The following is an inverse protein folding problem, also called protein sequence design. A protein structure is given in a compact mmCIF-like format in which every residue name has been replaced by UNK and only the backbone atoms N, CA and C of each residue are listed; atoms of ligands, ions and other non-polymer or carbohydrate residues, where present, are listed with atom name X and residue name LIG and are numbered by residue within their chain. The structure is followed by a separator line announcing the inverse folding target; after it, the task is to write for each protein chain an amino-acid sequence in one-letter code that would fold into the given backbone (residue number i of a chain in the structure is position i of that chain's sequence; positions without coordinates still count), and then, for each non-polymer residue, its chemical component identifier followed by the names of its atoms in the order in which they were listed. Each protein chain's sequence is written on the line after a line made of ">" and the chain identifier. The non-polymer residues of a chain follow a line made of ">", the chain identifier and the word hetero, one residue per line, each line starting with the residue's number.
data_IF_669628264822
#
_entry.id   IF_669628264822
#
_cell.length_a   1.000
_cell.length_b   1.000
_cell.length_c   1.000
_cell.angle_alpha   90.00
_cell.angle_beta   90.00
_cell.angle_gamma   90.00
#
_symmetry.space_group_name_H-M   'P 1'
#
loop_
_entity.id
_entity.type
_entity.pdbx_description
1 polymer ?
#
# COMPACT_ATOMS: atom_id res chain seq x y z
N UNK A 1 -21.77 11.64 -15.32
CA UNK A 1 -20.53 11.62 -14.53
C UNK A 1 -21.42 10.84 -13.44
N UNK A 2 -21.17 9.36 -12.93
CA UNK A 2 -21.66 8.32 -11.87
C UNK A 2 -21.48 9.36 -10.69
N UNK A 3 -22.21 9.62 -9.55
CA UNK A 3 -21.96 9.73 -8.30
C UNK A 3 -21.15 8.58 -7.22
N UNK A 4 -20.15 8.77 -7.09
CA UNK A 4 -19.40 7.72 -6.20
C UNK A 4 -20.32 7.90 -5.17
N UNK A 5 -20.88 6.59 -4.64
CA UNK A 5 -21.19 6.01 -3.15
C UNK A 5 -20.50 5.76 -2.17
N UNK A 6 -19.91 6.66 -1.06
CA UNK A 6 -19.38 5.90 -0.13
C UNK A 6 -19.78 5.05 1.00
N UNK A 7 -19.44 3.82 1.30
CA UNK A 7 -20.03 3.32 2.64
C UNK A 7 -19.25 3.68 4.05
N UNK A 8 -19.49 4.21 4.67
CA UNK A 8 -18.05 4.72 5.40
C UNK A 8 -16.56 5.21 4.57
N UNK A 9 -15.67 4.56 5.05
CA UNK A 9 -14.55 4.33 4.49
C UNK A 9 -14.45 3.64 2.76
N UNK A 10 -15.47 2.82 2.67
CA UNK A 10 -15.20 1.88 1.32
C UNK A 10 -15.99 2.71 0.48
N UNK A 11 -15.74 2.40 -1.03
CA UNK A 11 -16.30 2.99 -2.36
C UNK A 11 -17.48 1.73 -2.21
N UNK A 12 -18.77 2.47 -2.46
CA UNK A 12 -19.79 1.22 -2.79
C UNK A 12 -19.56 1.14 -4.91
N UNK A 13 -19.14 -0.33 -4.78
CA UNK A 13 -18.53 -0.93 -6.10
C UNK A 13 -19.90 -0.64 -7.13
N UNK A 14 -20.70 -0.79 -6.25
CA UNK A 14 -22.02 -0.92 -7.33
C UNK A 14 -22.35 0.28 -7.84
N UNK A 15 -22.12 1.75 -7.10
CA UNK A 15 -22.36 2.75 -7.81
C UNK A 15 -21.04 3.65 -9.08
N UNK A 16 -20.45 2.32 -9.27
CA UNK A 16 -19.41 2.97 -10.05
C UNK A 16 -19.92 2.53 -11.66
N UNK A 17 -19.74 3.61 -12.72
CA UNK A 17 -19.91 2.94 -14.18
C UNK A 17 -19.20 1.61 -14.45
N UNK A 18 -19.51 1.14 -15.68
CA UNK A 18 -19.03 0.04 -15.95
C UNK A 18 -17.63 0.31 -16.14
N UNK A 19 -17.24 1.52 -16.24
CA UNK A 19 -15.19 1.72 -16.80
C UNK A 19 -14.54 1.84 -15.48
N UNK A 20 -15.72 2.80 -14.46
CA UNK A 20 -14.82 2.83 -13.57
C UNK A 20 -14.67 1.98 -12.47
N UNK A 21 -15.55 1.04 -12.44
CA UNK A 21 -15.62 -0.36 -12.10
C UNK A 21 -14.60 -1.16 -12.82
N UNK A 22 -14.32 -1.62 -14.07
CA UNK A 22 -13.34 -2.00 -14.49
C UNK A 22 -12.13 -1.73 -13.99
N UNK A 23 -11.29 -0.23 -14.43
CA UNK A 23 -10.07 0.21 -13.60
C UNK A 23 -10.04 -0.16 -12.61
N UNK A 24 -11.09 0.25 -11.73
CA UNK A 24 -10.99 0.17 -9.81
C UNK A 24 -10.52 -1.57 -9.81
N UNK A 25 -11.26 -2.28 -10.09
CA UNK A 25 -10.89 -3.81 -9.84
C UNK A 25 -10.36 -4.47 -10.43
N UNK A 26 -9.88 -4.20 -11.54
CA UNK A 26 -8.52 -4.32 -11.93
C UNK A 26 -7.17 -3.98 -11.18
N UNK A 27 -6.82 -2.71 -10.71
CA UNK A 27 -6.23 -2.20 -9.91
C UNK A 27 -6.01 -3.14 -8.77
N UNK A 28 -7.09 -3.24 -7.87
CA UNK A 28 -7.45 -3.96 -6.52
C UNK A 28 -6.64 -5.73 -6.91
N UNK A 29 -7.18 -6.29 -8.52
CA UNK A 29 -6.91 -7.74 -8.49
C UNK A 29 -4.82 -7.79 -8.63
N UNK A 30 -4.40 -6.34 -9.71
CA UNK A 30 -3.05 -6.72 -9.59
C UNK A 30 -2.03 -6.24 -8.20
N UNK A 31 -2.67 -5.05 -7.54
CA UNK A 31 -2.44 -4.61 -6.62
C UNK A 31 -2.33 -5.80 -5.00
N UNK A 32 -3.07 -6.63 -5.31
CA UNK A 32 -3.34 -7.65 -4.28
C UNK A 32 -2.19 -8.80 -4.65
N UNK A 33 -2.48 -8.99 -5.67
CA UNK A 33 -1.33 -9.95 -6.20
C UNK A 33 0.31 -9.48 -6.16
N UNK A 34 0.36 -8.52 -6.45
CA UNK A 34 1.68 -7.76 -6.27
C UNK A 34 2.31 -7.88 -4.91
N UNK A 35 0.80 -7.64 -3.24
CA UNK A 35 1.23 -7.39 -2.04
C UNK A 35 1.60 -8.79 -1.33
N UNK A 36 1.19 -9.89 -1.75
CA UNK A 36 1.42 -11.11 -2.09
C UNK A 36 2.67 -11.48 -1.96
N UNK A 37 3.37 -11.24 -3.27
CA UNK A 37 4.43 -11.76 -4.18
C UNK A 37 5.75 -10.74 -3.02
N UNK A 38 5.20 -9.69 -2.67
CA UNK A 38 5.99 -8.84 -1.62
C UNK A 38 6.37 -9.10 -0.66
N UNK A 39 4.89 -9.54 0.50
CA UNK A 39 4.78 -10.51 1.84
C UNK A 39 6.37 -11.80 1.16
N UNK A 40 6.01 -12.45 0.63
CA UNK A 40 6.76 -13.50 0.41
C UNK A 40 8.44 -12.97 0.22
N UNK A 41 8.51 -12.04 -0.61
CA UNK A 41 9.81 -11.38 -0.77
C UNK A 41 10.33 -10.65 0.62
N UNK A 42 9.27 -10.31 1.61
CA UNK A 42 9.50 -9.28 2.93
C UNK A 42 9.84 -10.79 4.06
N UNK A 43 9.40 -11.85 3.66
CA UNK A 43 9.57 -13.20 4.81
C UNK A 43 10.76 -13.71 4.03
N UNK A 44 11.41 -13.51 2.64
CA UNK A 44 12.82 -14.20 2.19
C UNK A 44 13.53 -13.06 3.15
N UNK A 45 13.74 -11.89 2.86
CA UNK A 45 15.29 -11.44 3.18
C UNK A 45 14.82 -10.98 5.08
N UNK A 46 14.32 -12.07 5.53
CA UNK A 46 14.29 -12.04 7.41
C UNK A 46 13.54 -10.47 7.86
N UNK A 47 12.77 -9.53 6.68
CA UNK A 47 12.43 -8.65 7.26
C UNK A 47 10.98 -7.85 8.34
N UNK A 48 10.39 -9.79 8.47
CA UNK A 48 9.33 -9.78 9.24
C UNK A 48 9.66 -10.65 10.58
N UNK A 49 10.93 -10.59 11.31
CA UNK A 49 11.88 -10.96 12.08
C UNK A 49 11.80 -12.52 12.05
N UNK A 50 11.72 -13.37 11.17
CA UNK A 50 12.28 -14.46 11.01
C UNK A 50 13.45 -14.53 10.04
N UNK A 51 14.79 -15.57 10.27
CA UNK A 51 15.81 -15.61 10.11
C UNK A 51 15.34 -15.60 8.31
N UNK A 52 17.20 -15.39 7.42
CA UNK A 52 16.78 -15.21 5.95
C UNK A 52 16.80 -16.34 6.20
N UNK A 53 15.93 -16.84 4.92
CA UNK A 53 15.70 -18.28 4.95
C UNK A 53 17.15 -18.89 3.54
N UNK A 54 17.90 -19.47 4.16
CA UNK A 54 19.24 -20.08 3.33
C UNK A 54 18.66 -21.26 2.78
N UNK A 55 17.56 -21.78 3.57
CA UNK A 55 17.16 -23.30 2.20
C UNK A 55 15.85 -22.81 1.59
N UNK A 56 15.45 -22.21 0.81
CA UNK A 56 14.69 -21.98 0.22
C UNK A 56 14.10 -22.49 -0.70
N UNK A 57 12.57 -23.29 -0.57
CA UNK A 57 12.24 -23.75 -1.86
C UNK A 57 11.47 -23.47 -2.93
N UNK A 58 12.25 -22.04 -3.40
CA UNK A 58 12.56 -20.87 -4.63
C UNK A 58 13.69 -21.13 -4.75
N UNK A 59 14.23 -21.15 -5.70
CA UNK A 59 16.01 -21.02 -6.34
C UNK A 59 16.18 -19.29 -6.37
N UNK A 60 17.04 -19.07 -6.48
CA UNK A 60 17.99 -17.50 -6.69
C UNK A 60 16.90 -17.32 -8.23
N UNK A 61 16.72 -17.94 -8.88
CA UNK A 61 16.74 -17.55 -10.44
C UNK A 61 14.73 -17.50 -10.13
N UNK A 62 14.17 -18.03 -9.22
CA UNK A 62 12.80 -17.67 -9.19
C UNK A 62 12.36 -16.72 -8.33
N UNK A 63 13.43 -16.41 -7.46
CA UNK A 63 12.87 -15.18 -6.76
C UNK A 63 13.29 -14.11 -7.37
N UNK A 64 14.26 -13.66 -8.06
CA UNK A 64 14.30 -13.10 -8.92
C UNK A 64 13.39 -12.59 -10.35
N UNK A 65 12.26 -13.68 -10.51
CA UNK A 65 11.47 -13.73 -11.31
C UNK A 65 10.27 -13.04 -10.36
N UNK A 66 10.01 -13.92 -9.06
CA UNK A 66 9.08 -13.04 -8.20
C UNK A 66 9.17 -11.20 -7.96
N UNK A 67 10.47 -11.09 -7.78
CA UNK A 67 10.68 -9.57 -7.52
C UNK A 67 10.07 -8.54 -8.85
N UNK A 68 10.82 -9.37 -10.14
CA UNK A 68 9.87 -8.85 -11.39
C UNK A 68 8.39 -8.72 -11.21
N UNK A 69 8.21 -9.76 -11.51
CA UNK A 69 6.36 -9.77 -11.39
C UNK A 69 5.73 -8.83 -10.20
N UNK A 70 6.49 -8.91 -9.06
CA UNK A 70 5.88 -8.13 -7.95
C UNK A 70 5.98 -6.40 -8.67
N UNK A 71 7.15 -5.97 -9.17
CA UNK A 71 6.74 -4.88 -9.79
C UNK A 71 6.49 -4.06 -10.52
N UNK A 72 5.97 -5.31 -12.15
CA UNK A 72 5.08 -5.09 -12.98
C UNK A 72 3.98 -4.80 -12.59
N UNK A 73 3.40 -5.94 -11.86
CA UNK A 73 2.03 -6.06 -10.87
C UNK A 73 1.75 -5.13 -10.26
N UNK A 74 2.72 -4.20 -10.01
CA UNK A 74 2.55 -2.80 -9.05
C UNK A 74 2.42 -1.98 -9.81
N UNK A 75 2.86 -1.85 -10.84
CA UNK A 75 3.35 -0.65 -12.16
C UNK A 75 1.94 -0.57 -12.84
N UNK A 76 1.15 -2.22 -13.08
CA UNK A 76 -0.14 -2.37 -13.89
C UNK A 76 -1.30 -1.62 -12.87
N UNK A 77 -1.19 -2.03 -12.06
CA UNK A 77 -2.10 -1.74 -10.81
C UNK A 77 -2.03 -0.07 -10.31
N UNK A 78 -1.20 0.72 -10.53
CA UNK A 78 -1.38 1.90 -10.47
C UNK A 78 -1.45 2.39 -11.65
N UNK A 79 -1.65 1.96 -13.33
CA UNK A 79 -1.59 2.62 -14.39
C UNK A 79 -3.73 2.60 -14.37
N UNK A 80 -3.87 1.52 -13.86
CA UNK A 80 -5.58 1.08 -13.95
C UNK A 80 -5.86 2.10 -12.76
N UNK A 81 -4.97 2.46 -11.66
CA UNK A 81 -5.62 3.04 -10.47
C UNK A 81 -5.80 4.73 -10.82
N UNK A 82 -4.39 4.88 -11.82
CA UNK A 82 -4.36 6.56 -12.17
C UNK A 82 -5.78 6.62 -13.25
N UNK A 83 -6.07 5.91 -14.05
CA UNK A 83 -7.55 5.72 -14.75
C UNK A 83 -8.62 6.12 -14.08
N UNK A 84 -8.68 4.83 -13.02
CA UNK A 84 -9.79 5.24 -12.04
C UNK A 84 -9.63 6.60 -11.79
N UNK A 85 -8.75 6.85 -10.77
CA UNK A 85 -8.92 7.93 -10.11
C UNK A 85 -8.67 9.37 -11.26
N UNK A 86 -8.27 9.64 -12.36
CA UNK A 86 -8.45 10.74 -13.08
C UNK A 86 -9.69 10.97 -13.67
N UNK A 87 -10.74 9.79 -13.67
CA UNK A 87 -12.13 10.09 -13.78
C UNK A 87 -13.01 10.35 -12.94
N UNK A 88 -12.83 10.43 -11.61
CA UNK A 88 -13.57 10.72 -10.03
C UNK A 88 -13.80 12.11 -10.42
N UNK A 89 -14.83 12.68 -9.32
CA UNK A 89 -15.20 13.89 -9.26
C UNK A 89 -14.15 14.87 -8.33
N UNK A 90 -13.94 15.87 -7.90
CA UNK A 90 -13.12 17.00 -7.47
C UNK A 90 -12.96 16.00 -6.06
N UNK A 91 -14.66 15.82 -5.10
CA UNK A 91 -14.53 15.56 -4.16
C UNK A 91 -14.29 14.04 -3.76
N UNK A 92 -13.86 13.53 -4.58
CA UNK A 92 -13.02 12.18 -3.72
C UNK A 92 -11.69 12.06 -4.32
N UNK A 93 -11.18 13.22 -5.42
CA UNK A 93 -9.88 13.37 -5.20
C UNK A 93 -9.58 14.41 -3.93
N UNK A 94 -10.23 15.45 -3.47
CA UNK A 94 -9.86 15.94 -2.61
C UNK A 94 -10.19 15.01 -1.33
N UNK A 95 -10.95 13.72 -1.22
CA UNK A 95 -11.16 13.14 -0.05
C UNK A 95 -9.69 12.17 0.27
N UNK A 96 -9.06 11.77 -1.02
CA UNK A 96 -8.37 11.23 -1.40
C UNK A 96 -6.55 11.81 -0.67
N UNK A 97 -6.49 13.31 -1.23
CA UNK A 97 -5.54 13.60 -0.77
C UNK A 97 -5.56 13.75 0.92
N UNK A 98 -5.95 14.35 0.98
CA UNK A 98 -6.51 14.51 2.51
C UNK A 98 -6.27 13.08 3.44
N UNK A 99 -6.52 12.03 2.80
CA UNK A 99 -6.11 10.58 3.75
C UNK A 99 -4.60 10.76 3.56
N UNK A 100 -3.99 10.93 2.07
CA UNK A 100 -2.96 10.62 2.09
C UNK A 100 -1.85 11.97 2.92
N UNK A 101 -2.40 12.44 3.27
CA UNK A 101 -1.73 14.17 3.76
C UNK A 101 -1.69 13.71 5.52
N UNK A 102 -2.88 13.12 5.84
CA UNK A 102 -3.22 12.38 6.98
C UNK A 102 -1.68 11.23 7.34
N UNK A 103 -1.65 10.61 5.90
CA UNK A 103 -0.20 9.64 6.01
C UNK A 103 0.91 10.53 6.21
N UNK A 104 1.07 11.18 5.98
CA UNK A 104 2.30 11.82 5.61
C UNK A 104 2.76 12.69 7.24
N UNK A 105 1.41 12.95 7.54
CA UNK A 105 1.65 13.75 8.77
C UNK A 105 1.61 12.55 9.79
N UNK A 106 0.99 11.57 10.01
CA UNK A 106 1.46 10.75 10.98
C UNK A 106 2.46 9.59 10.86
N UNK A 107 3.27 9.92 9.47
CA UNK A 107 4.65 9.48 8.83
C UNK A 107 5.58 10.36 9.66
N UNK A 108 5.46 11.32 9.89
CA UNK A 108 6.53 12.78 10.50
C UNK A 108 6.33 12.69 12.26
N UNK A 109 5.03 12.64 12.60
CA UNK A 109 5.03 12.69 13.77
C UNK A 109 5.26 10.97 14.64
N UNK A 110 4.59 10.71 14.16
CA UNK A 110 4.84 9.18 14.92
C UNK A 110 6.32 8.65 14.86
N UNK A 111 6.93 8.59 13.24
CA UNK A 111 8.15 8.37 12.91
C UNK A 111 9.31 9.19 13.71
N UNK A 112 8.80 10.63 14.07
CA UNK A 112 9.85 11.45 14.99
C UNK A 112 9.59 10.84 16.35
N UNK A 113 9.04 10.70 17.06
CA UNK A 113 8.67 10.23 18.35
C UNK A 113 9.49 8.51 18.44
N UNK A 114 9.50 7.97 17.39
CA UNK A 114 9.80 6.41 17.61
C UNK A 114 11.67 6.88 17.13
N UNK A 115 12.12 7.80 16.84
CA UNK A 115 13.38 8.08 16.22
C UNK A 115 13.53 8.75 17.46
N UNK A 116 13.09 9.33 18.16
CA UNK A 116 13.94 10.33 19.26
C UNK A 116 13.66 9.05 20.70
N UNK A 117 12.58 8.22 20.74
CA UNK A 117 12.46 7.06 22.04
C UNK A 117 13.68 5.91 21.35
N UNK A 118 14.02 5.66 20.29
CA UNK A 118 14.72 4.84 19.74
C UNK A 118 15.85 4.43 20.91
N UNK A 119 16.73 5.80 21.34
CA UNK A 119 18.09 5.00 21.77
C UNK A 119 17.83 5.02 23.56
N UNK A 120 16.18 4.96 24.22
CA UNK A 120 16.44 5.32 25.58
C UNK A 120 15.63 3.76 25.36
N UNK A 121 15.26 2.82 24.30
CA UNK A 121 14.71 1.84 24.51
C UNK A 121 16.08 0.72 24.29
N UNK A 122 17.08 1.35 23.70
CA UNK A 122 18.00 0.26 22.96
C UNK A 122 17.56 -0.40 21.48
N UNK A 123 16.09 0.30 20.70
CA UNK A 123 15.15 0.25 19.57
C UNK A 123 15.97 0.81 18.31
N UNK A 124 16.09 -0.01 17.49
CA UNK A 124 16.30 0.45 16.24
C UNK A 124 15.23 0.15 15.38
N UNK A 125 14.46 1.37 14.84
CA UNK A 125 13.59 1.55 13.91
C UNK A 125 13.52 0.70 12.48
N UNK A 126 12.70 0.02 12.33
CA UNK A 126 12.70 -0.25 10.33
C UNK A 126 12.08 0.87 9.60
N UNK A 127 12.28 0.51 8.94
CA UNK A 127 10.41 0.68 7.31
C UNK A 127 9.58 0.32 7.62
N UNK A 128 9.57 -0.97 8.71
CA UNK A 128 8.20 -1.38 8.59
C UNK A 128 7.54 -0.25 10.07
N UNK A 129 7.97 0.21 10.87
CA UNK A 129 7.23 0.46 11.98
C UNK A 129 6.99 2.30 11.41
N UNK A 130 8.33 3.30 10.21
CA UNK A 130 7.73 3.92 9.67
C UNK A 130 6.45 3.89 9.00
N UNK A 131 6.38 2.45 8.29
CA UNK A 131 4.93 2.35 7.16
C UNK A 131 4.20 1.80 7.76
N UNK A 132 3.91 1.72 9.07
CA UNK A 132 3.17 1.56 10.07
C UNK A 132 2.58 2.97 10.72
N UNK A 133 3.27 4.00 11.21
CA UNK A 133 2.92 5.34 11.69
C UNK A 133 2.36 6.11 10.00
N UNK A 134 3.11 5.35 8.83
CA UNK A 134 2.50 6.17 7.85
C UNK A 134 0.81 5.22 7.46
N UNK A 135 0.32 4.78 7.79
CA UNK A 135 -0.96 3.69 7.62
C UNK A 135 -1.38 4.38 8.86
N UNK A 136 -1.27 4.43 9.94
CA UNK A 136 -1.69 5.04 10.93
C UNK A 136 -2.58 6.04 10.89
N UNK A 137 -1.48 7.18 10.06
CA UNK A 137 -2.02 8.60 10.17
C UNK A 137 -2.81 8.78 8.87
N UNK A 138 -3.05 7.86 7.76
CA UNK A 138 -3.74 7.91 6.57
C UNK A 138 -5.41 7.27 7.65
N UNK A 139 -5.47 6.21 8.84
CA UNK A 139 -6.36 6.05 9.33
C UNK A 139 -7.04 7.83 10.03
N UNK A 140 -6.48 8.58 10.89
CA UNK A 140 -6.49 9.65 10.75
C UNK A 140 -7.22 10.83 10.40
N UNK A 141 -6.76 10.42 8.78
CA UNK A 141 -7.21 11.62 7.88
C UNK A 141 -8.41 11.64 7.05
N UNK A 142 -8.97 10.14 7.03
CA UNK A 142 -10.30 9.50 6.47
C UNK A 142 -11.06 9.56 7.58
#
# INVERSE_FOLDING_TARGET
>A
MAKIIHKGMWIDIKSLNAEDKKNFLTSLAFGFIASILWGMHLSHIGFLGNEPTTDTWISETGLLFIRILMIVFFLIGAFFYKKFYSAQDDFYKSYHNFTFAGGAYGFLVFGSILTVMAPYFNYHPTFYEFFLAFAAGTGFGG
#
